data_IF_976241337313
#
_entry.id   IF_976241337313
#
_cell.length_a   1.000
_cell.length_b   1.000
_cell.length_c   1.000
_cell.angle_alpha   90.00
_cell.angle_beta   90.00
_cell.angle_gamma   90.00
#
_symmetry.space_group_name_H-M   'P 1'
#
loop_
_entity.id
_entity.type
_entity.pdbx_description
1 polymer ?
#
# COMPACT_ATOMS: atom_id res chain seq x y z
N UNK A 1 -25.13 0.30 -7.41
CA UNK A 1 -23.91 1.29 -6.87
C UNK A 1 -22.35 0.56 -6.36
N UNK A 2 -21.71 1.09 -7.34
CA UNK A 2 -19.97 0.49 -7.33
C UNK A 2 -19.64 0.24 -5.71
N UNK A 3 -19.12 -0.05 -4.96
CA UNK A 3 -18.38 0.14 -3.42
C UNK A 3 -17.62 1.30 -3.71
N UNK A 4 -17.69 2.04 -2.92
CA UNK A 4 -16.91 3.84 -2.87
C UNK A 4 -15.39 2.80 -2.77
N UNK A 5 -14.68 3.71 -3.94
CA UNK A 5 -13.33 3.38 -3.99
C UNK A 5 -12.71 4.05 -2.26
N UNK A 6 -11.98 3.52 -1.74
CA UNK A 6 -11.83 3.85 -0.41
C UNK A 6 -10.02 4.44 -0.74
N UNK A 7 -10.27 5.69 -0.30
CA UNK A 7 -9.08 6.48 -1.00
C UNK A 7 -8.14 6.07 -0.25
N UNK A 8 -6.82 6.06 -0.55
CA UNK A 8 -5.21 5.80 -0.16
C UNK A 8 -4.87 7.33 0.77
N UNK A 9 -4.46 6.03 1.99
CA UNK A 9 -4.05 7.21 3.24
C UNK A 9 -2.97 7.98 2.41
N UNK A 10 -2.85 9.08 2.81
CA UNK A 10 -1.89 10.06 2.39
C UNK A 10 -0.11 9.36 2.71
N UNK A 11 0.55 9.15 1.73
CA UNK A 11 1.91 8.31 1.82
C UNK A 11 1.94 6.54 2.19
N UNK A 12 0.82 6.27 1.62
CA UNK A 12 0.48 4.82 1.76
C UNK A 12 0.78 4.14 0.35
N UNK A 13 1.38 5.01 -0.42
CA UNK A 13 1.92 4.38 -1.97
C UNK A 13 0.62 3.41 -2.52
N UNK A 14 0.81 2.44 -3.01
CA UNK A 14 0.07 1.34 -3.82
C UNK A 14 -0.18 0.78 -2.93
N UNK A 15 -1.49 0.31 -2.94
CA UNK A 15 -2.59 -0.87 -2.33
C UNK A 15 -3.33 -1.74 -3.25
N UNK A 16 -3.01 -2.79 -2.80
CA UNK A 16 -3.79 -4.11 -4.07
C UNK A 16 -4.31 -5.16 -3.48
N UNK A 17 -5.55 -6.01 -3.80
CA UNK A 17 -6.11 -6.89 -3.11
C UNK A 17 -5.31 -8.10 -4.18
N UNK A 18 -5.02 -8.93 -3.57
CA UNK A 18 -4.04 -10.11 -4.13
C UNK A 18 -5.50 -11.21 -4.27
N UNK A 19 -5.22 -12.04 -5.17
CA UNK A 19 -6.08 -13.65 -5.32
C UNK A 19 -6.31 -14.13 -3.74
N UNK A 20 -5.29 -14.41 -2.77
CA UNK A 20 -5.17 -15.10 -1.72
C UNK A 20 -5.69 -14.20 -0.74
N UNK A 21 -6.30 -13.25 -1.10
CA UNK A 21 -7.71 -12.46 0.32
C UNK A 21 -6.38 -11.45 0.72
N UNK A 22 -5.37 -11.22 0.85
CA UNK A 22 -4.64 -10.46 0.99
C UNK A 22 -4.06 -8.99 0.57
N UNK A 23 -4.12 -7.86 1.19
CA UNK A 23 -3.75 -6.61 0.52
C UNK A 23 -2.39 -6.16 0.42
N UNK A 24 -1.26 -5.90 -0.48
CA UNK A 24 -0.54 -5.65 -0.55
C UNK A 24 -0.48 -4.31 -0.62
N UNK A 25 0.47 -3.61 0.15
CA UNK A 25 0.84 -2.17 0.25
C UNK A 25 2.30 -2.22 -0.26
N UNK A 26 2.51 -0.76 -0.76
CA UNK A 26 3.97 -0.92 -1.64
C UNK A 26 4.32 0.83 -1.15
N UNK A 27 5.05 0.68 -0.37
CA UNK A 27 5.27 2.51 -0.05
C UNK A 27 6.54 2.51 -0.55
N UNK A 28 6.94 4.20 -0.03
CA UNK A 28 8.15 4.85 -0.58
C UNK A 28 8.64 4.92 1.02
N UNK A 29 10.06 4.26 1.58
CA UNK A 29 11.01 4.74 2.49
C UNK A 29 12.10 5.52 2.09
N UNK A 30 12.42 6.77 2.50
CA UNK A 30 13.20 7.60 2.94
C UNK A 30 14.24 6.80 3.07
N UNK A 31 15.78 6.54 2.71
CA UNK A 31 17.04 6.48 3.05
C UNK A 31 17.80 7.37 3.67
N UNK A 32 18.76 6.98 4.72
CA UNK A 32 19.93 8.20 5.15
C UNK A 32 20.65 8.77 4.41
N UNK A 33 20.79 7.76 2.93
CA UNK A 33 21.65 8.15 1.61
C UNK A 33 21.01 9.47 0.41
N UNK A 34 19.66 10.04 1.16
CA UNK A 34 18.55 10.51 0.33
C UNK A 34 18.40 9.56 -0.50
N UNK A 35 18.31 8.30 -0.67
CA UNK A 35 17.77 7.56 -2.21
C UNK A 35 15.89 7.55 -1.48
N UNK A 36 15.52 6.67 -2.24
CA UNK A 36 13.59 5.92 -2.06
C UNK A 36 14.06 4.36 -2.34
N UNK A 37 13.60 3.83 -1.46
CA UNK A 37 13.38 2.00 -1.17
C UNK A 37 11.90 2.02 -1.23
N UNK A 38 11.46 1.10 -2.15
CA UNK A 38 9.97 0.76 -2.21
C UNK A 38 10.09 -0.56 -1.49
N UNK A 39 9.27 -0.44 -0.40
CA UNK A 39 9.17 -1.88 0.17
C UNK A 39 8.12 -2.23 0.14
N UNK A 40 7.34 -3.66 0.46
CA UNK A 40 6.15 -4.14 0.20
C UNK A 40 5.43 -4.61 1.48
N UNK A 41 4.67 -4.44 2.15
CA UNK A 41 3.44 -5.00 3.43
C UNK A 41 2.38 -5.54 2.84
N UNK A 42 2.33 -6.54 3.51
CA UNK A 42 0.64 -7.55 3.40
C UNK A 42 -0.29 -8.14 4.59
N UNK A 43 -0.92 -7.22 4.38
CA UNK A 43 -2.53 -7.39 5.50
C UNK A 43 -3.65 -7.78 5.00
N UNK A 44 -4.03 -7.85 5.96
CA UNK A 44 -5.35 -9.16 5.86
C UNK A 44 -6.32 -8.19 5.47
N UNK A 45 -6.40 -7.04 6.00
CA UNK A 45 -7.25 -5.59 5.96
C UNK A 45 -6.79 -4.34 5.42
N UNK A 46 -7.64 -3.48 4.93
CA UNK A 46 -7.03 -2.35 4.94
C UNK A 46 -7.85 -0.99 5.72
N UNK A 47 -7.48 -0.55 6.75
CA UNK A 47 -8.31 0.17 7.36
C UNK A 47 -8.05 1.64 7.02
#
# INVERSE_FOLDING_TARGET
>A
MPPQRKRNPNGAGTITKRKDGRYQAAVYVLQPDGTRARKFAYGKTWA
#
